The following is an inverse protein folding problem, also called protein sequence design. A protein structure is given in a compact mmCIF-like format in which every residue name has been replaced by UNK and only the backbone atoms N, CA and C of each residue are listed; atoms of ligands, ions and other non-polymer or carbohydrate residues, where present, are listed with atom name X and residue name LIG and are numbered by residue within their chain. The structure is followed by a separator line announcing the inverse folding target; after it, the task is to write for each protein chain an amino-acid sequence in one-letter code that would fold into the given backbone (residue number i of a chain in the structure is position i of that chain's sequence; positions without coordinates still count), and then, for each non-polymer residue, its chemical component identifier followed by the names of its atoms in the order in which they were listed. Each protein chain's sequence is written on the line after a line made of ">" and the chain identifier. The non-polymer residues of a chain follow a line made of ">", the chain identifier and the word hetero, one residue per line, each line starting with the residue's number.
data_IF_624358388186
#
_entry.id   IF_624358388186
#
_cell.length_a   1.000
_cell.length_b   1.000
_cell.length_c   1.000
_cell.angle_alpha   90.00
_cell.angle_beta   90.00
_cell.angle_gamma   90.00
#
_symmetry.space_group_name_H-M   'P 1'
#
loop_
_entity.id
_entity.type
_entity.pdbx_description
1 polymer ?
#
# COMPACT_ATOMS: atom_id res chain seq x y z
N UNK A 1 -7.62 3.36 -3.68
CA UNK A 1 -7.67 4.49 -3.81
C UNK A 1 -5.97 4.90 -4.17
N UNK A 2 -5.89 5.66 -5.08
CA UNK A 2 -4.34 6.57 -5.25
C UNK A 2 -4.67 7.56 -3.55
N UNK A 3 -4.38 7.06 -2.46
CA UNK A 3 -4.30 8.03 -1.45
C UNK A 3 -3.09 9.14 -2.08
N UNK A 4 -3.39 10.55 -1.59
CA UNK A 4 -2.39 11.26 -1.79
C UNK A 4 -1.59 11.10 -1.04
N UNK A 5 -0.26 11.06 -1.48
CA UNK A 5 0.91 10.73 -0.73
C UNK A 5 0.62 11.65 0.76
N UNK A 6 0.89 11.22 1.90
CA UNK A 6 0.69 12.09 2.97
C UNK A 6 2.06 13.70 3.12
N UNK A 7 2.58 13.36 2.34
CA UNK A 7 3.74 14.39 2.21
C UNK A 7 3.36 14.83 0.35
N UNK A 8 2.01 14.50 -0.34
CA UNK A 8 2.22 14.79 -1.41
C UNK A 8 1.61 16.70 -1.98
N UNK A 9 1.90 17.29 -2.58
CA UNK A 9 0.89 18.84 -2.21
C UNK A 9 -0.49 18.06 -2.57
N UNK A 10 -0.97 19.02 -1.46
CA UNK A 10 -2.94 19.19 -1.33
C UNK A 10 -3.82 19.15 -2.53
N UNK A 11 -4.54 18.38 -3.05
CA UNK A 11 -5.36 18.36 -4.04
C UNK A 11 -6.27 19.72 -3.78
N UNK A 12 -6.39 20.33 -2.31
CA UNK A 12 -7.40 21.48 -2.57
C UNK A 12 -6.91 22.98 -2.96
N UNK A 13 -4.93 22.47 -3.96
CA UNK A 13 -4.70 23.50 -4.50
C UNK A 13 -3.88 24.58 -3.47
N UNK A 14 -4.14 24.40 -1.81
CA UNK A 14 -3.21 25.67 -1.04
C UNK A 14 -1.25 25.05 -1.11
N UNK A 15 -0.89 24.79 -1.75
CA UNK A 15 0.10 24.56 -2.06
C UNK A 15 1.24 23.37 -1.10
N UNK A 16 0.07 23.50 0.10
CA UNK A 16 0.72 22.85 1.15
C UNK A 16 0.55 21.36 1.30
N UNK A 17 1.32 20.69 1.72
CA UNK A 17 1.68 18.99 1.63
C UNK A 17 -0.05 18.83 2.06
N UNK A 18 -0.37 17.39 2.35
CA UNK A 18 -1.99 16.86 1.72
C UNK A 18 -2.20 16.46 3.80
N UNK A 19 -1.32 15.96 4.69
CA UNK A 19 -0.85 16.08 5.65
C UNK A 19 -0.57 17.22 6.44
N UNK A 20 -0.83 18.67 6.15
CA UNK A 20 -0.43 19.51 6.79
C UNK A 20 -1.95 20.54 5.97
N UNK A 21 -2.88 19.91 5.53
CA UNK A 21 -3.69 20.81 5.12
C UNK A 21 -5.21 20.25 5.08
N UNK A 22 -5.22 19.49 4.33
CA UNK A 22 -6.81 18.76 4.44
C UNK A 22 -6.69 16.97 5.18
N UNK A 23 -5.93 16.59 5.96
CA UNK A 23 -5.60 15.75 6.66
C UNK A 23 -6.10 16.42 7.87
N UNK A 24 -7.35 16.16 8.66
CA UNK A 24 -7.80 16.71 10.48
C UNK A 24 -6.56 16.72 11.13
N UNK A 25 -5.43 17.82 11.14
CA UNK A 25 -4.56 18.02 12.31
C UNK A 25 -5.37 17.62 13.78
N UNK A 26 -5.04 16.75 14.31
CA UNK A 26 -4.84 16.52 16.20
C UNK A 26 -4.39 18.10 16.21
N UNK A 27 -5.22 19.01 16.62
CA UNK A 27 -5.03 20.41 17.21
C UNK A 27 -4.46 20.33 18.48
N UNK A 28 -3.53 20.60 19.05
CA UNK A 28 -3.05 20.97 19.96
C UNK A 28 -3.18 22.36 19.28
N UNK A 29 -4.13 23.43 19.69
CA UNK A 29 -4.49 24.72 20.01
C UNK A 29 -5.16 24.33 21.38
N UNK A 30 -5.15 24.97 22.22
CA UNK A 30 -5.56 25.35 23.67
C UNK A 30 -6.55 26.96 23.18
N UNK A 31 -7.19 26.95 22.75
CA UNK A 31 -8.37 27.54 22.76
C UNK A 31 -9.42 27.32 23.39
N UNK A 32 -9.63 28.39 24.50
CA UNK A 32 -10.84 27.75 25.24
C UNK A 32 -11.83 28.00 24.74
N UNK A 33 -12.23 27.16 24.07
CA UNK A 33 -13.66 27.76 23.21
C UNK A 33 -14.27 26.32 23.49
N UNK A 34 -15.44 26.23 23.95
CA UNK A 34 -16.73 25.07 24.55
C UNK A 34 -16.34 24.49 22.89
N UNK A 35 -16.32 22.61 23.09
CA UNK A 35 -16.31 22.21 21.64
C UNK A 35 -18.16 22.36 21.09
N UNK A 36 -18.15 22.55 20.19
CA UNK A 36 -19.33 22.79 19.66
C UNK A 36 -20.36 20.80 19.90
N UNK A 37 -21.18 21.31 19.64
CA UNK A 37 -22.44 20.43 20.03
C UNK A 37 -21.98 19.10 19.47
N UNK A 38 -21.22 19.33 17.46
CA UNK A 38 -21.48 18.10 17.05
C UNK A 38 -20.10 18.22 17.09
N UNK A 39 -18.70 18.47 17.79
CA UNK A 39 -17.40 17.63 17.85
C UNK A 39 -17.90 16.75 19.26
N UNK A 40 -19.10 16.50 20.18
CA UNK A 40 -18.74 15.67 21.22
C UNK A 40 -19.87 14.50 20.90
N UNK A 41 -20.89 14.73 20.06
CA UNK A 41 -22.06 13.95 19.95
C UNK A 41 -21.10 12.97 18.24
N UNK A 42 -20.17 13.18 17.85
CA UNK A 42 -19.81 12.29 16.76
C UNK A 42 -18.24 11.87 16.59
N UNK A 43 -17.74 12.58 18.19
CA UNK A 43 -16.17 11.97 18.93
C UNK A 43 -16.44 10.43 18.64
N UNK A 44 -17.23 9.98 19.02
CA UNK A 44 -16.98 8.19 19.42
C UNK A 44 -17.30 7.60 17.83
N UNK A 45 -17.93 8.60 16.71
CA UNK A 45 -17.93 8.05 15.46
C UNK A 45 -16.67 8.05 14.79
N UNK A 46 -16.13 9.28 15.30
CA UNK A 46 -14.38 9.50 14.33
C UNK A 46 -13.82 8.55 15.72
N UNK A 47 -13.59 7.91 16.05
CA UNK A 47 -13.01 7.17 17.04
C UNK A 47 -13.10 5.58 16.55
N UNK A 48 -14.11 5.22 16.55
CA UNK A 48 -14.18 4.18 15.68
C UNK A 48 -13.93 3.99 14.69
N UNK A 49 -14.13 5.09 13.45
CA UNK A 49 -13.68 5.17 12.04
C UNK A 49 -12.09 5.24 12.34
N UNK A 50 -11.28 6.09 13.14
CA UNK A 50 -9.92 5.73 13.29
C UNK A 50 -8.74 4.68 13.59
N UNK A 51 -10.16 3.62 14.21
CA UNK A 51 -10.09 1.99 14.83
C UNK A 51 -10.07 1.49 14.13
N UNK A 52 -10.70 1.63 12.65
CA UNK A 52 -11.36 0.87 11.30
C UNK A 52 -12.39 0.01 12.15
N UNK A 53 -13.21 0.25 12.86
CA UNK A 53 -14.46 -0.46 13.43
C UNK A 53 -15.70 0.27 12.59
N UNK A 54 -15.67 -0.16 11.52
CA UNK A 54 -16.86 0.79 10.54
C UNK A 54 -18.34 0.49 10.32
N UNK A 55 -18.47 -0.75 11.40
CA UNK A 55 -20.18 -0.98 11.42
C UNK A 55 -20.25 -0.20 12.42
N UNK A 56 -19.41 0.20 13.58
CA UNK A 56 -19.77 1.24 14.80
C UNK A 56 -20.10 2.40 14.56
N UNK A 57 -18.55 3.27 13.61
CA UNK A 57 -18.73 4.60 13.50
C UNK A 57 -20.03 4.93 12.30
N UNK A 58 -20.19 3.90 11.34
CA UNK A 58 -21.59 4.00 10.26
C UNK A 58 -22.71 4.38 11.39
N UNK A 59 -22.88 3.36 12.39
CA UNK A 59 -24.81 3.31 13.32
C UNK A 59 -24.02 4.92 14.07
N UNK A 60 -23.67 5.22 14.56
CA UNK A 60 -23.56 6.18 15.22
C UNK A 60 -23.16 7.58 14.40
N UNK A 61 -22.74 7.55 13.16
CA UNK A 61 -22.91 9.06 12.51
C UNK A 61 -24.42 8.76 11.20
N UNK A 62 -25.43 7.47 11.66
CA UNK A 62 -26.65 7.24 11.33
C UNK A 62 -27.43 8.09 12.27
N UNK A 63 -27.11 7.74 13.32
CA UNK A 63 -27.57 8.31 14.09
C UNK A 63 -27.44 10.08 14.18
N UNK A 64 -26.75 10.74 14.28
CA UNK A 64 -26.78 12.07 13.65
C UNK A 64 -27.12 12.28 12.81
N UNK A 65 -26.84 11.37 11.19
CA UNK A 65 -27.89 11.98 10.58
C UNK A 65 -29.17 12.10 9.87
N UNK A 66 -30.10 11.36 11.36
CA UNK A 66 -31.48 11.27 11.30
C UNK A 66 -31.72 12.61 12.16
N UNK A 67 -30.90 13.56 13.07
CA UNK A 67 -31.21 14.35 13.45
C UNK A 67 -30.66 15.67 12.79
N UNK A 68 -30.08 15.34 11.69
CA UNK A 68 -29.47 17.19 10.66
C UNK A 68 -28.98 16.03 9.52
N UNK A 69 -30.17 15.69 8.81
CA UNK A 69 -29.93 15.06 7.50
C UNK A 69 -29.66 15.42 6.08
N UNK A 70 -29.02 17.02 6.08
CA UNK A 70 -28.12 18.15 5.09
C UNK A 70 -26.60 17.82 5.55
N UNK A 71 -26.52 17.31 6.53
CA UNK A 71 -24.54 17.12 6.95
C UNK A 71 -23.69 16.88 6.36
N UNK A 72 -23.32 17.38 5.67
CA UNK A 72 -22.01 17.54 4.24
C UNK A 72 -21.13 16.43 4.73
N UNK A 73 -20.27 16.81 6.33
CA UNK A 73 -19.47 16.23 6.70
C UNK A 73 -19.77 15.22 7.37
N UNK A 74 -20.86 14.38 7.66
CA UNK A 74 -21.47 13.34 7.77
C UNK A 74 -21.64 12.14 7.52
N UNK A 75 -22.58 12.63 6.07
CA UNK A 75 -21.98 12.13 4.42
C UNK A 75 -21.03 11.96 4.03
N UNK A 76 -19.97 12.46 4.00
CA UNK A 76 -18.82 11.76 3.55
C UNK A 76 -18.00 11.13 4.41
N UNK A 77 -18.52 11.20 5.89
CA UNK A 77 -17.35 10.27 7.35
C UNK A 77 -18.27 9.28 6.74
N UNK A 78 -19.31 8.79 6.74
CA UNK A 78 -20.38 7.24 6.13
C UNK A 78 -19.91 6.98 5.18
N UNK A 79 -19.91 7.78 4.19
CA UNK A 79 -19.36 6.94 2.60
C UNK A 79 -17.36 6.60 2.65
N UNK A 80 -17.54 6.81 3.57
CA UNK A 80 -15.86 7.06 3.63
C UNK A 80 -15.43 5.46 4.88
N UNK A 81 -16.53 5.69 5.32
CA UNK A 81 -16.91 4.10 6.29
C UNK A 81 -16.92 2.81 5.81
N UNK A 82 -17.74 3.19 4.56
CA UNK A 82 -18.32 1.84 3.56
C UNK A 82 -17.44 1.53 2.50
N UNK A 83 -16.50 2.98 2.27
CA UNK A 83 -15.60 2.99 1.21
C UNK A 83 -14.34 1.73 2.29
N UNK A 84 -13.99 2.44 3.26
CA UNK A 84 -13.38 1.18 3.99
C UNK A 84 -13.77 -0.18 4.47
N UNK A 85 -14.98 -0.23 5.05
CA UNK A 85 -15.41 -1.93 4.83
C UNK A 85 -15.95 -2.16 3.67
N UNK A 86 -15.19 -1.78 1.95
CA UNK A 86 -15.55 -2.35 0.97
C UNK A 86 -17.08 -2.77 0.22
N UNK A 87 -18.25 -1.52 0.98
CA UNK A 87 -19.35 -1.94 0.92
C UNK A 87 -19.41 -0.69 -0.56
N UNK A 88 -18.59 -1.19 -1.32
CA UNK A 88 -18.99 0.60 -2.50
C UNK A 88 -20.07 0.63 -3.00
N UNK A 89 -21.07 0.08 -2.83
CA UNK A 89 -22.71 0.17 -3.37
C UNK A 89 -22.86 1.31 -2.34
N UNK A 90 -23.17 0.79 -1.15
CA UNK A 90 -23.65 1.39 -0.04
C UNK A 90 -21.97 3.01 0.08
N UNK A 91 -21.00 2.91 -0.28
CA UNK A 91 -20.10 4.22 -0.29
C UNK A 91 -20.97 4.70 -1.42
N UNK A 92 -20.95 4.79 -3.03
CA UNK A 92 -21.25 5.38 -3.72
C UNK A 92 -22.82 6.07 -3.51
N UNK A 93 -23.62 5.39 -2.78
CA UNK A 93 -24.81 6.25 -2.24
C UNK A 93 -24.70 7.19 -1.38
N UNK A 94 -24.16 6.96 -0.69
CA UNK A 94 -23.76 8.29 0.18
C UNK A 94 -22.55 9.39 -0.32
N UNK A 95 -22.23 8.66 -1.26
CA UNK A 95 -21.31 10.01 -2.12
C UNK A 95 -21.88 10.64 -3.15
N UNK A 96 -23.22 10.35 -3.64
CA UNK A 96 -24.20 10.50 -4.64
C UNK A 96 -24.70 12.01 -3.44
N UNK A 97 -25.32 11.22 -2.66
CA UNK A 97 -26.21 12.44 -1.52
C UNK A 97 -25.40 13.37 -0.88
N UNK A 98 -23.87 13.49 -0.70
CA UNK A 98 -22.66 14.32 -0.41
C UNK A 98 -22.16 15.29 -1.47
N UNK A 99 -22.33 14.84 -3.04
CA UNK A 99 -22.67 15.74 -4.12
C UNK A 99 -23.63 16.24 -4.29
N UNK A 100 -24.86 15.89 -4.21
CA UNK A 100 -25.68 16.71 -4.20
C UNK A 100 -26.00 18.25 -3.21
N UNK A 101 -25.20 17.87 -2.16
CA UNK A 101 -25.27 19.19 -0.95
C UNK A 101 -24.12 19.88 -1.82
N UNK A 102 -22.98 19.77 -2.50
CA UNK A 102 -21.63 20.52 -2.48
C UNK A 102 -21.82 20.86 -3.85
N UNK A 103 -21.72 22.38 -3.98
CA UNK A 103 -21.29 23.66 -4.99
C UNK A 103 -19.60 23.84 -4.57
N UNK A 104 -18.39 23.53 -3.97
CA UNK A 104 -18.03 24.10 -3.58
C UNK A 104 -16.69 23.85 -3.94
N UNK A 105 -15.26 23.38 -3.64
CA UNK A 105 -13.99 23.28 -4.08
C UNK A 105 -14.03 21.82 -3.77
N UNK A 106 -14.80 20.94 -3.04
CA UNK A 106 -14.44 20.01 -2.78
C UNK A 106 -15.50 19.19 -3.64
N UNK A 107 -16.20 19.50 -4.69
CA UNK A 107 -16.94 18.62 -5.71
C UNK A 107 -16.29 17.74 -6.37
N UNK A 108 -14.85 18.04 -6.89
CA UNK A 108 -14.02 17.51 -7.68
C UNK A 108 -13.67 16.21 -6.94
N UNK A 109 -13.42 16.23 -5.70
CA UNK A 109 -12.53 14.91 -5.03
C UNK A 109 -13.80 14.31 -4.69
N UNK A 110 -14.66 14.63 -4.56
CA UNK A 110 -16.23 13.92 -4.34
C UNK A 110 -16.71 13.35 -5.50
N UNK A 111 -16.36 13.71 -6.68
CA UNK A 111 -16.77 12.59 -8.17
C UNK A 111 -15.38 12.05 -7.84
N UNK A 112 -14.55 12.18 -7.64
CA UNK A 112 -13.27 10.97 -7.54
C UNK A 112 -13.60 9.85 -7.08
N UNK A 113 -14.04 10.15 -5.48
CA UNK A 113 -14.52 9.40 -4.75
C UNK A 113 -15.40 8.42 -5.16
N UNK A 114 -16.54 9.40 -5.34
CA UNK A 114 -17.55 8.08 -6.35
C UNK A 114 -17.22 7.51 -7.05
N UNK A 115 -16.78 8.10 -8.29
CA UNK A 115 -16.15 7.43 -9.55
C UNK A 115 -15.46 5.87 -9.24
N UNK A 116 -14.52 5.92 -7.93
CA UNK A 116 -14.09 5.11 -7.68
C UNK A 116 -14.72 3.71 -7.23
N UNK A 117 -15.69 4.23 -5.91
CA UNK A 117 -16.48 3.43 -5.68
C UNK A 117 -17.86 2.27 -6.58
N UNK A 118 -17.82 3.61 -7.86
CA UNK A 118 -18.92 3.02 -8.93
C UNK A 118 -17.91 1.73 -9.53
N UNK A 119 -16.83 2.15 -9.31
CA UNK A 119 -15.82 1.09 -10.54
C UNK A 119 -15.59 0.19 -9.74
N UNK A 120 -15.63 0.05 -8.75
CA UNK A 120 -15.45 -1.20 -7.63
C UNK A 120 -16.49 -1.90 -7.48
N UNK A 121 -17.59 -1.33 -7.34
CA UNK A 121 -19.09 -1.21 -7.43
C UNK A 121 -19.02 -2.61 -8.65
N UNK A 122 -18.35 -2.24 -9.80
CA UNK A 122 -18.46 -3.22 -10.82
C UNK A 122 -19.91 -2.35 -12.24
N UNK A 123 -20.07 -1.15 -11.62
CA UNK A 123 -20.77 0.04 -12.04
C UNK A 123 -19.98 0.94 -13.15
N UNK A 124 -19.49 0.31 -14.19
CA UNK A 124 -18.04 0.92 -14.74
C UNK A 124 -18.72 1.74 -16.06
N UNK A 125 -19.75 1.72 -16.90
CA UNK A 125 -20.60 3.09 -17.28
C UNK A 125 -20.56 4.29 -17.04
N UNK A 126 -21.15 4.14 -15.13
CA UNK A 126 -21.56 5.28 -14.24
C UNK A 126 -20.04 5.53 -13.95
N UNK A 127 -19.04 5.58 -13.72
CA UNK A 127 -17.10 5.90 -12.87
C UNK A 127 -16.92 6.03 -14.31
N UNK A 128 -17.16 5.45 -15.46
CA UNK A 128 -16.68 6.07 -16.63
C UNK A 128 -17.26 7.95 -16.76
N UNK A 129 -18.31 7.91 -16.65
CA UNK A 129 -19.16 9.11 -16.48
C UNK A 129 -18.75 10.01 -15.45
N UNK A 130 -18.31 9.61 -14.63
CA UNK A 130 -18.27 10.33 -13.22
C UNK A 130 -16.79 10.97 -13.16
N UNK A 131 -15.96 10.07 -13.46
CA UNK A 131 -14.55 10.64 -13.76
C UNK A 131 -14.58 11.73 -14.90
N UNK A 132 -14.95 11.14 -15.76
CA UNK A 132 -15.08 12.75 -17.21
C UNK A 132 -16.13 13.63 -16.60
N UNK A 133 -16.92 14.11 -15.82
CA UNK A 133 -16.91 15.12 -15.08
C UNK A 133 -16.32 15.72 -14.23
N UNK A 134 -15.84 14.73 -13.14
CA UNK A 134 -14.14 15.12 -12.47
C UNK A 134 -13.31 15.92 -12.99
N UNK A 135 -12.73 15.42 -14.27
CA UNK A 135 -11.76 15.68 -15.10
C UNK A 135 -11.82 17.03 -16.08
N UNK A 136 -13.45 17.46 -15.96
CA UNK A 136 -13.50 18.62 -16.45
C UNK A 136 -13.15 19.84 -15.10
N UNK A 137 -13.45 19.47 -13.74
CA UNK A 137 -13.46 20.35 -12.70
C UNK A 137 -11.75 20.19 -12.16
N UNK A 138 -11.01 18.93 -11.96
CA UNK A 138 -9.91 19.07 -11.66
C UNK A 138 -8.24 20.17 -12.42
N UNK A 139 -7.86 20.58 -11.95
CA UNK A 139 -7.00 22.05 -12.69
C UNK A 139 -5.61 22.00 -12.71
N UNK A 140 -4.82 20.81 -12.21
CA UNK A 140 -3.53 20.44 -12.02
C UNK A 140 -3.30 19.26 -13.67
N UNK A 141 -2.32 19.58 -14.05
CA UNK A 141 -1.87 18.30 -15.10
C UNK A 141 -1.54 17.34 -14.64
N UNK A 142 -1.28 17.06 -13.44
CA UNK A 142 -1.25 15.52 -12.81
C UNK A 142 -2.40 15.05 -12.61
N UNK A 143 -3.61 15.65 -11.83
CA UNK A 143 -4.62 15.36 -11.37
C UNK A 143 -5.44 14.60 -12.64
N UNK A 144 -5.40 15.69 -14.15
CA UNK A 144 -6.05 14.82 -15.15
C UNK A 144 -5.28 13.79 -15.51
N UNK A 145 -3.74 13.73 -15.24
CA UNK A 145 -3.07 12.60 -16.18
C UNK A 145 -3.45 11.68 -15.20
N UNK A 146 -3.91 11.57 -14.10
CA UNK A 146 -4.04 10.32 -13.29
C UNK A 146 -5.42 10.04 -13.49
N UNK A 147 -6.46 10.84 -13.95
CA UNK A 147 -7.75 10.48 -14.32
C UNK A 147 -8.02 9.90 -15.51
N UNK A 148 -7.06 10.36 -16.76
CA UNK A 148 -6.98 10.16 -17.76
C UNK A 148 -6.65 8.23 -17.67
N UNK A 149 -5.78 8.37 -17.10
CA UNK A 149 -5.35 6.65 -16.65
C UNK A 149 -5.96 5.92 -16.58
N UNK A 150 -7.25 6.31 -15.30
CA UNK A 150 -8.26 5.69 -15.06
C UNK A 150 -9.16 5.72 -15.86
N UNK A 151 -9.48 6.49 -16.61
CA UNK A 151 -10.42 6.60 -17.81
C UNK A 151 -9.91 5.58 -19.05
N UNK A 152 -9.08 5.34 -19.51
CA UNK A 152 -8.07 4.55 -19.97
C UNK A 152 -8.96 3.14 -19.84
N UNK A 153 -8.12 2.86 -18.72
CA UNK A 153 -8.53 1.38 -18.13
C UNK A 153 -9.95 1.52 -18.05
N UNK A 154 -10.93 1.85 -17.23
CA UNK A 154 -12.59 1.51 -18.10
C UNK A 154 -12.76 1.96 -19.32
N UNK A 155 -12.37 2.41 -19.92
CA UNK A 155 -12.56 2.14 -21.55
C UNK A 155 -12.30 0.77 -21.70
N UNK A 156 -11.09 0.22 -21.90
CA UNK A 156 -10.59 -1.17 -21.96
C UNK A 156 -11.15 -2.38 -21.10
N UNK A 157 -11.90 -1.72 -20.44
CA UNK A 157 -13.18 -2.72 -19.55
C UNK A 157 -14.00 -2.95 -20.19
N UNK A 158 -14.84 -1.47 -20.91
CA UNK A 158 -15.85 -1.73 -21.51
C UNK A 158 -15.91 -2.24 -22.74
N UNK A 159 -14.52 -2.12 -23.28
CA UNK A 159 -14.72 -2.71 -24.96
C UNK A 159 -14.06 -4.17 -24.73
N UNK A 160 -14.53 -5.04 -23.56
CA UNK A 160 -13.90 -5.91 -23.38
C UNK A 160 -12.40 -6.73 -23.04
N UNK A 161 -11.83 -5.52 -23.45
CA UNK A 161 -10.36 -6.08 -23.49
C UNK A 161 -9.62 -6.30 -21.86
N UNK A 162 -10.17 -5.44 -20.69
CA UNK A 162 -10.52 -5.94 -19.65
C UNK A 162 -11.61 -6.71 -19.12
N UNK A 163 -11.12 -7.30 -17.58
CA UNK A 163 -12.23 -7.37 -17.09
C UNK A 163 -12.77 -6.23 -15.72
N UNK A 164 -14.10 -5.94 -14.96
CA UNK A 164 -14.60 -5.52 -14.16
C UNK A 164 -13.80 -5.40 -12.74
N UNK A 165 -13.12 -6.72 -12.55
CA UNK A 165 -12.70 -7.21 -11.50
C UNK A 165 -10.78 -6.68 -11.85
N UNK A 166 -10.10 -6.67 -12.86
CA UNK A 166 -8.76 -5.76 -13.22
C UNK A 166 -8.90 -4.52 -11.90
N UNK A 167 -10.17 -3.34 -12.42
CA UNK A 167 -9.76 -2.46 -11.59
C UNK A 167 -10.61 -2.84 -9.95
N UNK A 168 -10.81 -3.40 -9.59
CA UNK A 168 -11.12 -4.10 -8.36
C UNK A 168 -10.16 -4.40 -7.62
N UNK A 169 -9.12 -5.14 -8.35
CA UNK A 169 -7.42 -6.41 -7.73
C UNK A 169 -6.68 -4.84 -7.95
N UNK A 170 -6.76 -3.69 -8.65
CA UNK A 170 -5.80 -2.79 -8.99
C UNK A 170 -5.80 -1.82 -7.60
N UNK A 171 -7.31 -1.26 -7.59
CA UNK A 171 -7.41 -0.95 -6.03
C UNK A 171 -7.26 -1.38 -4.62
N UNK A 172 -7.50 -2.47 -4.51
CA UNK A 172 -7.49 -3.82 -3.27
C UNK A 172 -5.26 -3.37 -3.09
N UNK A 173 -5.04 -3.67 -4.25
CA UNK A 173 -3.02 -3.40 -4.17
C UNK A 173 -3.14 -2.34 -3.53
N UNK A 174 -3.41 -1.31 -4.02
CA UNK A 174 -2.81 -0.24 -3.95
C UNK A 174 -3.13 0.10 -2.03
N UNK A 175 -4.83 -0.15 -1.98
CA UNK A 175 -4.80 -0.30 -0.55
C UNK A 175 -4.02 -1.36 0.63
N UNK A 176 -3.65 -2.63 0.21
CA UNK A 176 -2.58 -3.07 0.78
C UNK A 176 -1.40 -2.57 0.54
N UNK A 177 -1.06 -2.08 -0.32
CA UNK A 177 0.16 -0.64 -0.02
C UNK A 177 0.22 0.35 0.71
N UNK A 178 -1.42 1.02 0.86
CA UNK A 178 -1.07 2.12 2.17
C UNK A 178 -1.30 1.46 3.37
N UNK A 179 -1.43 -0.17 3.59
CA UNK A 179 -1.70 -0.84 4.89
C UNK A 179 -0.45 -0.83 5.11
N UNK A 180 0.91 -1.10 4.17
CA UNK A 180 1.79 -1.48 4.25
C UNK A 180 2.39 0.05 4.82
N UNK A 181 2.40 0.93 4.58
CA UNK A 181 2.84 2.72 4.87
C UNK A 181 2.46 2.85 6.21
N UNK A 182 1.23 2.20 6.95
CA UNK A 182 0.64 2.45 7.94
C UNK A 182 1.18 0.90 8.98
N UNK A 183 2.07 0.50 8.42
CA UNK A 183 2.21 -0.84 9.15
C UNK A 183 1.97 -1.66 9.46
N UNK A 184 0.28 -2.05 9.04
CA UNK A 184 -0.73 -3.09 9.49
C UNK A 184 -1.08 -3.86 8.49
N UNK A 185 0.10 -4.84 8.35
CA UNK A 185 0.47 -5.98 8.15
C UNK A 185 -0.48 -6.99 7.65
N UNK A 186 -1.04 -7.42 8.95
CA UNK A 186 -2.34 -8.34 9.23
C UNK A 186 -3.19 -7.96 7.62
N UNK A 187 -3.81 -6.20 7.80
CA UNK A 187 -4.42 -6.01 6.75
C UNK A 187 -3.78 -5.92 5.22
N UNK A 188 -2.44 -5.58 4.97
CA UNK A 188 -2.52 -6.04 3.59
C UNK A 188 -1.96 -7.71 3.59
N UNK A 189 -1.99 -8.64 4.45
CA UNK A 189 -1.61 -9.77 4.23
C UNK A 189 -3.30 -10.20 3.88
N UNK A 190 -4.17 -9.96 4.47
CA UNK A 190 -5.60 -10.23 3.96
C UNK A 190 -6.08 -10.16 3.34
N UNK A 191 -5.54 -8.42 2.69
CA UNK A 191 -6.19 -8.25 1.09
C UNK A 191 -5.34 -8.87 0.23
N UNK A 192 -3.78 -9.22 0.37
CA UNK A 192 -3.31 -9.63 -0.53
C UNK A 192 -3.79 -11.55 -1.03
N UNK A 193 -4.51 -11.99 0.19
CA UNK A 193 -4.62 -13.37 0.13
C UNK A 193 -6.61 -12.98 -0.62
N UNK A 194 -6.88 -12.35 -0.38
CA UNK A 194 -8.14 -11.94 -1.28
C UNK A 194 -7.95 -12.26 -2.92
N UNK A 195 -6.96 -11.20 -3.05
CA UNK A 195 -6.45 -10.63 -4.72
C UNK A 195 -5.86 -11.92 -4.97
N UNK A 196 -5.46 -12.90 -4.46
CA UNK A 196 -4.52 -14.30 -4.81
C UNK A 196 -5.51 -14.89 -5.05
N UNK A 197 -6.75 -14.71 -4.84
CA UNK A 197 -7.85 -16.08 -5.48
C UNK A 197 -8.23 -15.64 -6.69
N UNK A 198 -8.20 -14.28 -7.73
CA UNK A 198 -8.89 -13.22 -8.19
C UNK A 198 -7.85 -13.69 -9.86
N UNK A 199 -6.36 -13.06 -8.73
CA UNK A 199 -5.27 -13.04 -10.33
C UNK A 199 -4.44 -13.94 -9.20
N UNK A 200 -4.44 -15.41 -9.45
CA UNK A 200 -3.56 -16.56 -8.78
C UNK A 200 -2.17 -16.59 -9.66
N UNK A 201 -1.88 -16.00 -10.71
CA UNK A 201 -0.94 -15.94 -11.75
C UNK A 201 -0.16 -14.43 -11.97
N UNK A 202 -0.36 -13.75 -10.68
CA UNK A 202 0.48 -12.46 -10.41
C UNK A 202 1.91 -12.88 -9.33
N UNK A 203 3.14 -13.09 -9.63
CA UNK A 203 3.96 -12.95 -8.79
C UNK A 203 4.41 -11.64 -7.77
N UNK A 204 3.95 -10.55 -8.07
CA UNK A 204 3.57 -9.93 -7.21
C UNK A 204 3.07 -9.93 -6.24
N UNK A 205 1.87 -10.31 -6.42
CA UNK A 205 0.90 -10.66 -5.04
C UNK A 205 1.32 -11.52 -4.38
N UNK A 206 2.02 -13.03 -4.78
CA UNK A 206 2.64 -13.68 -3.85
C UNK A 206 4.11 -13.02 -2.96
N UNK A 207 4.79 -12.16 -3.94
CA UNK A 207 5.77 -11.65 -3.29
C UNK A 207 5.76 -10.29 -2.27
N UNK A 208 4.54 -9.76 -2.02
CA UNK A 208 4.74 -8.91 -1.69
C UNK A 208 3.30 -9.57 -0.11
N UNK A 209 2.66 -10.59 0.04
CA UNK A 209 2.29 -11.38 1.14
C UNK A 209 3.52 -11.90 1.45
N UNK A 210 4.24 -12.70 0.77
CA UNK A 210 5.70 -13.02 1.60
C UNK A 210 5.94 -11.94 2.46
N UNK A 211 6.03 -10.82 1.94
CA UNK A 211 7.03 -9.53 2.44
C UNK A 211 6.07 -9.49 3.92
N UNK A 212 4.73 -9.34 3.74
CA UNK A 212 3.54 -9.38 4.72
C UNK A 212 4.13 -10.50 6.01
N UNK A 213 4.35 -11.32 5.40
CA UNK A 213 4.32 -12.41 6.52
C UNK A 213 5.75 -13.00 7.12
N UNK A 214 6.54 -11.96 6.32
CA UNK A 214 7.90 -11.89 7.08
C UNK A 214 7.76 -10.91 8.44
N UNK A 215 7.13 -9.60 8.07
CA UNK A 215 7.00 -8.70 9.32
C UNK A 215 6.05 -9.33 10.33
N UNK A 216 5.10 -10.29 10.42
CA UNK A 216 4.33 -10.71 10.96
C UNK A 216 5.14 -11.99 11.67
N UNK A 217 6.27 -12.22 11.08
CA UNK A 217 7.24 -13.56 11.43
C UNK A 217 6.60 -14.54 11.31
N UNK A 218 5.39 -14.59 10.34
CA UNK A 218 5.11 -16.20 9.98
C UNK A 218 6.23 -16.57 8.74
N UNK A 219 7.38 -16.89 9.32
CA UNK A 219 8.35 -17.35 8.30
C UNK A 219 8.18 -18.27 7.10
N UNK A 220 7.42 -19.64 7.64
CA UNK A 220 6.92 -20.57 6.57
C UNK A 220 6.13 -19.96 5.60
N UNK A 221 4.97 -19.51 5.85
CA UNK A 221 3.98 -18.87 5.14
C UNK A 221 4.69 -17.70 4.30
N UNK A 222 6.24 -16.46 4.76
CA UNK A 222 6.25 -16.11 3.86
C UNK A 222 7.11 -16.91 2.83
N UNK A 223 8.01 -18.13 2.97
CA UNK A 223 8.81 -18.79 2.16
C UNK A 223 8.13 -19.53 1.16
N UNK A 224 6.36 -19.81 1.44
CA UNK A 224 5.63 -20.48 0.53
C UNK A 224 4.97 -19.31 -0.40
N UNK A 225 5.50 -18.29 0.08
CA UNK A 225 4.48 -17.04 -1.04
C UNK A 225 6.03 -17.07 -1.88
N UNK A 226 6.77 -16.58 -1.06
CA UNK A 226 8.30 -16.32 -2.20
C UNK A 226 8.48 -17.79 -3.07
N UNK A 227 8.61 -19.00 -3.09
CA UNK A 227 8.41 -19.89 -3.46
C UNK A 227 7.74 -19.84 -4.29
N UNK A 228 6.24 -19.60 -4.48
CA UNK A 228 5.11 -19.44 -5.41
C UNK A 228 5.25 -18.22 -6.63
N UNK A 229 5.75 -16.96 -5.62
CA UNK A 229 6.78 -16.37 -6.56
C UNK A 229 7.97 -16.21 -7.79
N UNK A 230 8.76 -17.06 -6.95
CA UNK A 230 9.55 -17.72 -8.21
C UNK A 230 9.27 -19.05 -8.84
N UNK A 231 8.78 -19.45 -8.62
CA UNK A 231 7.45 -20.24 -10.04
C UNK A 231 7.00 -19.82 -10.24
N UNK A 232 6.38 -18.67 -10.58
CA UNK A 232 5.32 -18.10 -11.28
C UNK A 232 6.50 -17.17 -12.25
N UNK A 233 7.45 -16.31 -11.79
CA UNK A 233 8.66 -15.91 -12.43
C UNK A 233 9.90 -16.25 -11.67
N UNK A 234 11.10 -16.98 -12.62
CA UNK A 234 11.70 -17.36 -12.15
C UNK A 234 12.76 -16.61 -12.18
N UNK A 235 12.99 -15.11 -12.69
CA UNK A 235 14.02 -13.92 -12.27
C UNK A 235 13.48 -13.01 -11.26
N UNK A 236 12.48 -13.56 -10.20
CA UNK A 236 12.30 -12.83 -9.74
C UNK A 236 13.17 -12.35 -8.27
N UNK A 237 14.21 -11.43 -8.54
CA UNK A 237 15.43 -11.38 -8.15
C UNK A 237 15.44 -11.12 -6.81
N UNK A 238 14.64 -10.22 -5.73
CA UNK A 238 14.32 -9.66 -4.31
C UNK A 238 13.30 -11.26 -3.95
N UNK A 239 12.89 -12.29 -4.52
CA UNK A 239 11.82 -13.38 -3.81
C UNK A 239 13.43 -14.35 -3.03
N UNK A 240 14.05 -14.50 -4.24
CA UNK A 240 15.45 -14.99 -3.88
C UNK A 240 15.83 -14.71 -2.60
N UNK A 241 16.07 -13.74 -2.81
CA UNK A 241 16.96 -12.34 -2.02
C UNK A 241 16.50 -12.68 -0.59
N UNK A 242 14.94 -12.51 -0.17
CA UNK A 242 13.94 -12.65 1.16
C UNK A 242 13.99 -14.23 1.43
N UNK A 243 13.80 -14.73 0.98
CA UNK A 243 14.55 -16.53 1.14
C UNK A 243 15.72 -16.96 1.64
N UNK A 244 16.78 -16.07 1.14
CA UNK A 244 17.53 -16.33 1.76
C UNK A 244 18.33 -15.94 3.07
N UNK A 245 17.33 -14.60 3.06
CA UNK A 245 17.54 -13.88 4.22
C UNK A 245 16.92 -14.72 5.65
N UNK A 246 15.97 -15.41 5.56
CA UNK A 246 14.52 -15.93 6.07
C UNK A 246 15.99 -16.82 6.89
N UNK A 247 16.42 -18.14 5.27
CA UNK A 247 17.23 -19.30 5.64
C UNK A 247 18.47 -19.00 6.38
N UNK A 248 19.30 -17.75 6.44
CA UNK A 248 20.34 -17.19 7.27
C UNK A 248 19.98 -16.88 8.54
N UNK A 249 19.06 -15.71 8.71
CA UNK A 249 18.57 -15.51 9.71
C UNK A 249 18.09 -15.81 10.80
N UNK A 250 17.02 -16.93 10.29
CA UNK A 250 16.15 -17.81 10.91
C UNK A 250 16.03 -18.65 11.12
N UNK A 251 16.01 -19.57 9.93
CA UNK A 251 16.31 -20.81 9.77
C UNK A 251 17.92 -21.79 10.37
N UNK A 252 18.77 -20.45 10.09
CA UNK A 252 19.83 -20.79 10.46
C UNK A 252 21.20 -21.90 9.08
N UNK A 253 19.83 -21.90 7.96
CA UNK A 253 20.39 -23.49 6.98
C UNK A 253 20.77 -22.43 5.97
N UNK A 254 22.55 -21.97 6.58
CA UNK A 254 23.24 -21.55 5.39
C UNK A 254 23.63 -21.66 4.18
N UNK A 255 23.25 -23.38 3.92
CA UNK A 255 23.61 -23.83 2.53
C UNK A 255 22.08 -23.51 1.57
N UNK A 256 20.97 -23.50 2.02
CA UNK A 256 20.16 -23.14 1.29
C UNK A 256 19.89 -21.37 1.01
N UNK A 257 20.67 -21.02 2.19
CA UNK A 257 20.54 -19.27 1.96
C UNK A 257 21.77 -18.71 1.01
N UNK A 258 22.58 -19.96 1.11
CA UNK A 258 23.56 -19.47 -0.12
C UNK A 258 23.14 -20.04 -1.84
N UNK A 259 22.35 -21.35 -1.61
CA UNK A 259 21.43 -21.15 -2.98
C UNK A 259 20.90 -20.08 -3.75
N UNK A 260 20.20 -19.64 -2.80
CA UNK A 260 19.17 -18.30 -2.45
C UNK A 260 19.79 -17.19 -3.23
N UNK A 261 20.59 -16.94 -2.44
CA UNK A 261 21.30 -15.71 -3.07
C UNK A 261 22.41 -15.80 -4.55
N UNK A 262 22.70 -17.22 -4.51
CA UNK A 262 23.44 -17.20 -5.96
C UNK A 262 22.26 -17.11 -7.37
N UNK A 263 21.16 -17.25 -7.14
CA UNK A 263 19.91 -17.78 -7.86
C UNK A 263 19.81 -15.84 -7.83
N UNK A 264 19.71 -15.51 -6.92
CA UNK A 264 19.55 -13.48 -6.89
C UNK A 264 20.84 -13.41 -7.97
N UNK A 265 22.21 -13.37 -7.45
CA UNK A 265 22.78 -13.34 -8.46
C UNK A 265 23.00 -13.30 -9.49
N UNK A 266 22.70 -14.90 -10.11
CA UNK A 266 22.71 -15.31 -11.67
C UNK A 266 21.84 -14.33 -12.55
N UNK A 267 20.32 -13.95 -11.30
CA UNK A 267 19.86 -13.25 -12.46
C UNK A 267 20.11 -11.64 -12.53
N UNK A 268 20.71 -11.11 -11.18
CA UNK A 268 21.12 -9.73 -11.56
C UNK A 268 22.82 -9.97 -11.01
N UNK A 269 23.45 -9.37 -11.54
CA UNK A 269 25.22 -9.91 -11.40
C UNK A 269 25.53 -8.92 -10.17
N UNK A 270 24.96 -7.58 -10.39
CA UNK A 270 25.14 -6.30 -9.66
C UNK A 270 24.35 -6.49 -8.28
N UNK A 271 23.29 -7.17 -7.77
CA UNK A 271 23.04 -7.10 -6.70
C UNK A 271 23.63 -7.19 -5.12
N UNK A 272 23.77 -6.24 -5.00
CA UNK A 272 24.79 -6.02 -3.87
C UNK A 272 24.87 -6.35 -2.61
N UNK A 273 22.98 -6.55 -2.12
CA UNK A 273 22.86 -6.84 -1.15
C UNK A 273 23.04 -8.80 -1.20
N UNK A 274 22.44 -9.38 -2.21
CA UNK A 274 23.23 -11.05 -2.36
C UNK A 274 24.15 -11.09 -2.10
N UNK A 275 25.46 -10.40 -2.78
CA UNK A 275 27.02 -10.13 -2.28
C UNK A 275 27.32 -10.22 -1.09
N UNK A 276 26.64 -9.20 -0.16
CA UNK A 276 27.21 -9.25 0.89
C UNK A 276 26.59 -10.09 2.23
N UNK A 277 25.11 -10.26 2.00
CA UNK A 277 24.32 -11.63 2.82
C UNK A 277 25.18 -12.88 2.32
N UNK A 278 25.83 -13.37 1.08
CA UNK A 278 26.15 -14.58 0.65
C UNK A 278 27.57 -14.62 1.42
N UNK A 279 28.55 -13.70 1.86
CA UNK A 279 29.46 -13.10 2.61
C UNK A 279 29.06 -13.48 4.29
N UNK A 280 28.39 -13.44 4.75
CA UNK A 280 27.80 -13.28 5.95
C UNK A 280 27.61 -14.78 5.85
N UNK A 281 26.59 -15.45 5.72
CA UNK A 281 26.37 -16.79 4.80
C UNK A 281 27.91 -17.66 5.33
N UNK A 282 28.84 -17.53 4.68
CA UNK A 282 29.92 -18.14 4.46
C UNK A 282 30.78 -17.73 5.64
N UNK A 283 30.78 -17.12 6.20
CA UNK A 283 31.34 -17.06 7.95
C UNK A 283 30.89 -17.52 8.70
N UNK A 284 29.57 -17.85 8.68
CA UNK A 284 28.90 -18.66 9.45
C UNK A 284 29.13 -19.70 9.63
N UNK A 285 29.28 -20.50 7.93
CA UNK A 285 30.20 -21.82 8.04
C UNK A 285 31.60 -22.18 7.83
N UNK A 286 32.07 -20.94 8.29
CA UNK A 286 33.87 -21.09 8.77
C UNK A 286 34.71 -20.52 7.67
N UNK A 287 34.09 -20.92 6.04
CA UNK A 287 35.08 -20.18 5.58
C UNK A 287 35.03 -18.85 4.60
N UNK A 288 36.24 -17.98 5.76
CA UNK A 288 36.47 -17.08 5.91
C UNK A 288 37.34 -16.51 4.41
N UNK A 289 37.80 -17.20 3.81
CA UNK A 289 38.32 -17.27 2.39
C UNK A 289 37.03 -16.21 1.56
N UNK A 290 36.17 -17.11 1.20
CA UNK A 290 34.69 -17.04 0.31
C UNK A 290 33.88 -15.68 0.97
N UNK A 291 33.83 -15.43 2.19
CA UNK A 291 33.40 -14.43 3.05
C UNK A 291 33.99 -13.15 2.50
N UNK A 292 35.44 -13.03 2.26
CA UNK A 292 35.86 -12.26 2.28
C UNK A 292 35.85 -11.73 0.43
N UNK A 293 36.21 -12.42 -0.51
CA UNK A 293 35.56 -12.43 -2.06
C UNK A 293 34.10 -12.23 -2.21
N UNK A 294 33.36 -12.29 -1.44
CA UNK A 294 32.23 -11.88 -1.08
C UNK A 294 31.61 -10.68 -0.86
N UNK A 295 32.55 -9.91 0.22
CA UNK A 295 32.57 -8.78 0.95
C UNK A 295 33.40 -7.88 -0.10
N UNK A 296 34.44 -8.08 -0.72
CA UNK A 296 35.65 -7.06 -1.53
C UNK A 296 34.25 -7.04 -2.59
N UNK A 297 33.80 -7.58 -3.34
CA UNK A 297 32.29 -7.81 -4.11
C UNK A 297 31.55 -6.75 -3.85
N UNK A 298 31.20 -6.48 -3.18
CA UNK A 298 30.40 -5.83 -2.41
C UNK A 298 30.98 -4.59 -2.55
N UNK A 299 32.30 -4.34 -1.60
CA UNK A 299 32.98 -3.09 -1.86
C UNK A 299 33.28 -2.59 -3.25
N UNK A 300 33.30 -3.36 -4.15
CA UNK A 300 33.64 -3.48 -5.78
C UNK A 300 32.42 -2.67 -6.34
N UNK A 301 31.74 -3.20 -6.22
CA UNK A 301 29.91 -2.96 -6.85
C UNK A 301 29.58 -1.46 -5.94
N UNK A 302 29.66 -1.09 -4.60
CA UNK A 302 29.32 -0.37 -3.59
C UNK A 302 30.99 0.09 -2.91
N UNK A 303 31.44 1.16 -3.64
CA UNK A 303 32.30 1.43 -2.58
C UNK A 303 32.19 2.46 -1.43
N UNK A 304 30.69 2.47 -1.19
CA UNK A 304 30.34 3.41 0.16
C UNK A 304 29.58 2.48 1.13
N UNK A 305 29.76 1.34 0.98
CA UNK A 305 29.52 0.14 1.92
C UNK A 305 30.35 -0.18 3.38
N UNK A 306 30.03 0.35 3.73
CA UNK A 306 30.97 0.60 5.24
C UNK A 306 30.47 -0.83 6.04
N UNK A 307 29.41 -1.83 6.18
CA UNK A 307 29.49 -2.98 6.60
C UNK A 307 30.49 -3.68 6.02
N UNK A 308 30.33 -3.81 4.48
CA UNK A 308 31.20 -4.95 3.93
C UNK A 308 32.84 -4.57 4.33
N UNK A 309 33.31 -2.94 4.75
CA UNK A 309 34.38 -2.66 4.80
C UNK A 309 34.44 -3.39 6.45
N UNK A 310 33.69 -2.93 7.11
CA UNK A 310 34.10 -3.41 8.70
C UNK A 310 34.15 -4.77 9.18
N UNK A 311 33.49 -5.40 8.01
CA UNK A 311 33.32 -7.11 8.01
C UNK A 311 35.14 -7.48 7.85
N UNK A 312 35.22 -6.93 6.26
CA UNK A 312 36.54 -7.45 5.64
C UNK A 312 38.22 -6.87 6.81
N UNK A 313 38.03 -5.66 7.19
CA UNK A 313 38.71 -5.84 8.56
C UNK A 313 38.59 -6.25 9.94
N UNK A 314 37.83 -6.64 10.08
CA UNK A 314 37.19 -7.23 11.10
C UNK A 314 37.70 -8.67 11.41
N UNK A 315 37.92 -9.20 10.26
CA UNK A 315 37.86 -10.42 10.05
C UNK A 315 39.98 -10.50 9.64
N UNK A 316 40.16 -10.16 8.65
CA UNK A 316 41.40 -10.17 8.77
C UNK A 316 42.74 -9.76 10.01
N UNK A 317 41.81 -8.84 10.84
CA UNK A 317 42.61 -8.14 12.33
C UNK A 317 41.97 -9.65 13.06
N UNK A 318 41.55 -10.89 12.98
CA UNK A 318 41.33 -11.89 13.91
C UNK A 318 42.40 -13.41 13.48
N UNK A 319 42.58 -12.83 11.88
CA UNK A 319 43.48 -13.67 11.11
C UNK A 319 45.50 -13.79 11.30
N UNK A 320 45.30 -12.38 12.01
CA UNK A 320 47.05 -12.05 12.13
C UNK A 320 47.27 -11.65 13.25
#
# INVERSE_FOLDING_TARGET
>A
MATVPRNAPCPCGSGKKFKNCCLPKNSDHTDTSQPSPLSEKTAVAYKAMSEKRWDQAICEFKEYLNENPSSFEILQAIAGCYDGAEDYLMAAEFHEKSLALSDGPMRPVILYRLGVSQACAGRIEKAYQTFEAAMELFRTPQEKEAIGKILSELSQIMNGAKTPQSFLIQAQLQRAFSDFEDEDYEQAATRLEQISKFDPQNPAIFYNLGVAYTFLKRQQAALDCFEKTVKLDPEYVTAYYNMGQIYLLVERDYSRALNCFDRAITFRDNYIGAYHQKGVAYEMLGDVGKALECWRKTVELDPGNKQAKDNIERVQKNLG
#
